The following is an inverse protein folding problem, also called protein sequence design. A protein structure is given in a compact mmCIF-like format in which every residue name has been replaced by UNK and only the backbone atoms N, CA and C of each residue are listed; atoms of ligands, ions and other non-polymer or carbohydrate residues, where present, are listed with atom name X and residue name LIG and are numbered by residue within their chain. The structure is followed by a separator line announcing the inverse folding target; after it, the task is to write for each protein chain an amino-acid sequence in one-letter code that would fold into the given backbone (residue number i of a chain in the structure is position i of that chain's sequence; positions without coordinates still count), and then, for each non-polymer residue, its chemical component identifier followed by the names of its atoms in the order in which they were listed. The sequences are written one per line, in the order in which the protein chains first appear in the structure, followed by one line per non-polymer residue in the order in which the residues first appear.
data_IF_049396246341
#
_entry.id   IF_049396246341
#
_cell.length_a   1.000
_cell.length_b   1.000
_cell.length_c   1.000
_cell.angle_alpha   90.00
_cell.angle_beta   90.00
_cell.angle_gamma   90.00
#
_symmetry.space_group_name_H-M   'P 1'
#
loop_
_entity.id
_entity.type
_entity.pdbx_description
1 polymer ?
#
# COMPACT_ATOMS: atom_id res chain seq x y z
N UNK A 1 -5.84 -12.45 14.21
CA UNK A 1 -4.91 -13.00 15.31
C UNK A 1 -4.71 -12.23 16.38
N UNK A 2 -3.49 -12.67 16.98
CA UNK A 2 -3.04 -12.02 18.57
C UNK A 2 -2.25 -10.90 18.72
N UNK A 3 -2.49 -9.85 18.65
CA UNK A 3 -1.79 -8.58 18.51
C UNK A 3 -2.00 -7.64 19.78
N UNK A 4 -3.29 -7.77 20.82
CA UNK A 4 -3.59 -7.14 21.64
C UNK A 4 -1.99 -7.22 23.33
N UNK A 5 -1.50 -5.84 22.67
CA UNK A 5 -0.37 -5.70 24.10
C UNK A 5 0.99 -6.62 23.35
N UNK A 6 1.28 -6.51 22.42
CA UNK A 6 2.22 -6.64 21.65
C UNK A 6 3.23 -5.21 21.26
N UNK A 7 4.46 -5.00 21.32
CA UNK A 7 5.37 -4.10 21.00
C UNK A 7 4.36 -2.99 19.90
N UNK A 8 4.68 -2.17 20.03
CA UNK A 8 4.24 -0.77 18.81
C UNK A 8 5.01 -0.28 18.26
N UNK A 9 5.10 -0.04 17.29
CA UNK A 9 6.08 0.50 16.31
C UNK A 9 6.12 2.09 16.47
N UNK A 10 7.49 2.92 16.89
CA UNK A 10 7.68 3.88 16.64
C UNK A 10 7.66 4.63 15.21
N UNK A 11 7.84 4.10 14.38
CA UNK A 11 7.82 4.24 12.64
C UNK A 11 5.91 5.03 12.07
N UNK A 12 5.41 4.70 13.05
CA UNK A 12 3.85 5.72 12.32
C UNK A 12 4.05 7.22 12.39
N UNK A 13 4.08 7.66 11.35
CA UNK A 13 3.76 9.18 11.32
C UNK A 13 1.95 9.12 10.80
N UNK A 14 1.39 10.03 11.79
CA UNK A 14 -0.49 9.78 11.93
C UNK A 14 -0.49 11.48 11.01
N UNK A 15 -0.60 11.45 9.92
CA UNK A 15 -0.91 12.63 9.15
C UNK A 15 -2.61 12.68 9.00
N UNK A 16 -3.45 11.76 9.67
CA UNK A 16 -4.56 12.29 9.77
C UNK A 16 -5.03 13.18 9.92
N UNK A 17 -6.17 13.77 9.30
CA UNK A 17 -6.98 15.08 9.64
C UNK A 17 -5.81 16.42 9.03
N UNK A 18 -4.83 16.34 8.34
CA UNK A 18 -3.87 17.27 8.47
C UNK A 18 -4.43 17.24 6.69
N UNK A 19 -5.19 18.12 6.10
CA UNK A 19 -5.79 18.62 4.98
C UNK A 19 -4.22 19.59 4.80
N UNK A 20 -4.24 18.42 3.32
CA UNK A 20 -3.05 19.22 2.22
C UNK A 20 -3.56 20.75 1.40
N UNK A 21 -2.84 21.40 2.21
CA UNK A 21 -3.42 23.02 2.04
C UNK A 21 -3.69 23.30 0.51
N UNK A 22 -4.25 23.09 -0.38
CA UNK A 22 -3.97 23.88 -1.76
C UNK A 22 -3.45 24.94 -2.14
N UNK A 23 -2.13 24.37 -1.99
CA UNK A 23 -1.36 25.62 -2.70
C UNK A 23 -1.28 25.87 -4.43
N UNK A 24 -2.11 26.84 -4.49
CA UNK A 24 -2.59 27.42 -5.64
C UNK A 24 -1.00 27.82 -6.56
N UNK A 25 -0.76 26.53 -7.41
CA UNK A 25 0.03 26.73 -8.07
C UNK A 25 -0.02 25.33 -8.79
N UNK A 26 -1.11 25.02 -9.90
CA UNK A 26 -0.74 24.49 -10.81
C UNK A 26 0.02 24.71 -12.42
N UNK A 27 0.96 24.59 -12.14
CA UNK A 27 2.29 24.29 -13.22
C UNK A 27 1.68 23.12 -13.95
N UNK A 28 1.66 23.51 -15.14
CA UNK A 28 1.08 22.39 -16.24
C UNK A 28 1.82 20.53 -16.73
N UNK A 29 2.25 20.49 -15.30
CA UNK A 29 2.80 19.03 -15.51
C UNK A 29 1.72 17.96 -14.63
N UNK A 30 1.41 18.46 -13.79
CA UNK A 30 0.35 17.68 -12.84
C UNK A 30 -0.92 17.30 -13.77
N UNK A 31 -1.19 18.07 -14.62
CA UNK A 31 -2.72 18.02 -15.26
C UNK A 31 -2.26 16.57 -16.90
N UNK A 32 -0.79 16.55 -16.94
CA UNK A 32 -0.54 14.82 -17.65
C UNK A 32 -1.06 14.11 -17.36
N UNK A 33 0.02 14.31 -16.16
CA UNK A 33 0.25 12.36 -14.99
C UNK A 33 -1.78 12.23 -14.66
N UNK A 34 -2.80 13.14 -14.38
CA UNK A 34 -3.64 13.20 -13.60
C UNK A 34 -4.68 12.25 -15.47
N UNK A 35 -4.52 12.76 -16.62
CA UNK A 35 -5.00 12.26 -17.37
C UNK A 35 -4.68 10.60 -17.96
N UNK A 36 -3.07 10.67 -17.78
CA UNK A 36 -2.53 9.35 -17.94
C UNK A 36 -2.60 8.32 -17.02
N UNK A 37 -2.95 8.68 -15.51
CA UNK A 37 -3.67 7.53 -15.22
C UNK A 37 -5.21 7.35 -15.40
N UNK A 38 -5.55 8.84 -15.36
CA UNK A 38 -7.73 8.24 -16.00
C UNK A 38 -7.83 7.15 -17.28
N UNK A 39 -6.86 7.65 -18.44
CA UNK A 39 -6.45 6.61 -19.23
C UNK A 39 -6.29 5.14 -19.03
N UNK A 40 -5.49 4.78 -18.28
CA UNK A 40 -5.10 3.72 -17.19
C UNK A 40 -6.15 3.12 -16.73
N UNK A 41 -7.27 3.80 -15.83
CA UNK A 41 -8.12 3.61 -15.24
C UNK A 41 -9.67 3.37 -15.95
N UNK A 42 -9.44 3.69 -17.11
CA UNK A 42 -10.90 3.73 -18.50
C UNK A 42 -11.52 4.86 -17.78
N UNK A 43 -11.32 5.82 -16.71
CA UNK A 43 -11.91 6.47 -16.76
C UNK A 43 -12.01 7.77 -17.93
N UNK A 44 -12.96 8.24 -18.64
CA UNK A 44 -13.05 9.45 -19.59
C UNK A 44 -12.42 10.40 -19.14
N UNK A 45 -11.30 10.98 -19.75
CA UNK A 45 -10.48 12.53 -19.47
C UNK A 45 -11.09 13.48 -19.41
N UNK A 46 -12.52 13.56 -19.73
CA UNK A 46 -13.57 14.96 -19.68
C UNK A 46 -14.09 15.13 -18.15
N UNK A 47 -14.13 13.73 -17.56
CA UNK A 47 -14.79 13.79 -16.34
C UNK A 47 -13.75 14.13 -15.31
N UNK A 48 -12.50 14.01 -15.75
CA UNK A 48 -11.16 14.50 -15.02
C UNK A 48 -11.04 15.91 -14.80
N UNK A 49 -11.05 16.24 -16.15
CA UNK A 49 -11.18 17.90 -16.20
C UNK A 49 -11.96 18.92 -15.82
N UNK A 50 -13.53 17.81 -15.50
CA UNK A 50 -14.04 19.09 -15.14
C UNK A 50 -14.38 18.84 -13.66
N UNK A 51 -13.71 18.11 -13.28
CA UNK A 51 -13.04 17.77 -11.28
C UNK A 51 -12.25 19.00 -11.04
N UNK A 52 -11.13 18.93 -12.10
CA UNK A 52 -10.07 19.83 -11.70
C UNK A 52 -10.20 21.45 -12.35
N UNK A 53 -11.48 21.66 -12.89
CA UNK A 53 -11.53 22.96 -13.70
C UNK A 53 -12.84 23.13 -13.03
N UNK A 54 -13.12 23.32 -11.93
CA UNK A 54 -14.52 24.18 -11.33
C UNK A 54 -14.37 25.25 -11.60
N UNK A 55 -15.58 25.97 -12.07
CA UNK A 55 -16.06 27.50 -12.71
C UNK A 55 -15.61 28.06 -11.40
N UNK A 56 -15.59 29.62 -11.68
CA UNK A 56 -15.29 30.51 -10.44
C UNK A 56 -16.48 30.72 -10.25
N UNK A 57 -17.11 30.21 -8.88
CA UNK A 57 -18.01 31.36 -8.45
C UNK A 57 -17.97 32.61 -8.35
N UNK A 58 -19.33 33.62 -8.20
CA UNK A 58 -19.13 34.80 -8.33
C UNK A 58 -18.61 35.31 -6.71
N UNK A 59 -18.05 36.15 -6.56
CA UNK A 59 -17.55 36.88 -5.35
C UNK A 59 -18.60 37.86 -5.57
N UNK A 60 -19.29 37.64 -3.86
CA UNK A 60 -20.07 38.79 -3.15
C UNK A 60 -19.34 38.99 -2.13
N UNK A 61 -18.29 40.59 -2.16
CA UNK A 61 -18.12 40.71 -1.09
C UNK A 61 -18.63 41.27 0.11
N UNK A 62 -18.32 40.78 0.76
CA UNK A 62 -19.37 41.56 2.01
C UNK A 62 -18.01 41.02 3.71
N UNK A 63 -17.26 41.99 3.90
CA UNK A 63 -16.24 42.62 4.96
C UNK A 63 -16.92 41.91 6.35
N UNK A 64 -15.84 40.94 6.77
CA UNK A 64 -15.90 40.59 8.30
C UNK A 64 -14.92 40.63 8.78
N UNK A 65 -13.94 41.21 9.70
CA UNK A 65 -13.02 40.56 9.91
C UNK A 65 -12.41 39.60 10.34
N UNK A 66 -11.58 38.65 9.93
CA UNK A 66 -11.35 37.28 10.32
C UNK A 66 -10.40 37.44 11.65
N UNK A 67 -10.88 37.04 12.89
CA UNK A 67 -9.93 37.01 13.67
C UNK A 67 -9.02 35.75 13.68
N UNK A 68 -7.90 35.87 13.55
CA UNK A 68 -6.63 34.93 13.56
C UNK A 68 -6.68 33.74 15.24
N UNK A 69 -7.64 33.24 15.41
CA UNK A 69 -7.88 32.31 16.39
C UNK A 69 -8.39 31.06 16.03
N UNK A 70 -8.40 31.14 14.85
CA UNK A 70 -8.95 29.38 14.55
C UNK A 70 -8.00 28.68 14.17
N UNK A 71 -6.99 27.86 15.44
CA UNK A 71 -6.27 26.69 15.65
C UNK A 71 -7.42 25.44 14.74
N UNK A 72 -6.99 24.97 13.68
CA UNK A 72 -7.61 23.72 12.87
C UNK A 72 -7.51 22.71 13.96
N UNK A 73 -8.87 22.73 14.87
CA UNK A 73 -9.12 21.67 16.00
C UNK A 73 -9.36 20.33 15.07
N UNK A 74 -8.67 19.23 14.97
CA UNK A 74 -8.86 18.37 14.04
C UNK A 74 -10.17 17.72 14.55
N UNK A 75 -11.39 16.76 14.00
CA UNK A 75 -12.16 16.21 14.99
C UNK A 75 -11.89 15.40 15.49
N UNK A 76 -12.44 15.51 16.87
CA UNK A 76 -12.06 13.90 17.58
C UNK A 76 -11.96 12.75 17.02
N UNK A 77 -10.65 12.14 17.36
CA UNK A 77 -11.23 10.77 16.61
C UNK A 77 -11.98 9.92 17.73
N UNK A 78 -12.22 8.92 16.61
CA UNK A 78 -13.20 7.65 17.65
C UNK A 78 -12.14 6.95 18.09
N UNK A 79 -12.35 5.98 19.16
CA UNK A 79 -11.80 4.86 19.59
C UNK A 79 -11.92 3.32 18.89
N UNK A 80 -12.29 3.60 17.81
CA UNK A 80 -11.84 2.61 16.25
C UNK A 80 -11.19 3.16 15.45
N UNK A 81 -10.72 4.08 15.36
CA UNK A 81 -9.29 4.72 14.61
C UNK A 81 -8.37 4.54 15.80
N UNK A 82 -8.50 5.20 16.46
CA UNK A 82 -7.69 4.12 17.46
C UNK A 82 -6.60 2.79 17.75
N UNK A 83 -7.89 2.30 17.92
CA UNK A 83 -7.27 1.13 17.19
C UNK A 83 -7.06 0.56 16.56
N UNK A 84 -7.66 0.76 15.82
CA UNK A 84 -7.29 0.36 14.32
C UNK A 84 -5.45 1.28 14.22
N UNK A 85 -5.32 2.01 14.56
CA UNK A 85 -4.10 2.87 14.51
C UNK A 85 -2.97 2.10 14.88
N UNK A 86 -3.63 1.09 16.50
CA UNK A 86 -2.89 0.64 17.09
C UNK A 86 -2.45 -0.80 16.45
N UNK A 87 -3.80 -1.11 15.98
CA UNK A 87 -2.91 -2.61 15.04
C UNK A 87 -2.53 -2.33 14.19
N UNK A 88 -2.34 -1.43 13.07
CA UNK A 88 -0.93 -1.16 12.61
C UNK A 88 -0.05 -0.73 13.21
N UNK A 89 0.24 -0.49 14.21
CA UNK A 89 1.31 -0.13 14.39
C UNK A 89 2.30 -1.07 15.10
N UNK A 90 1.68 -2.22 15.79
CA UNK A 90 1.30 -3.23 16.37
C UNK A 90 2.27 -4.19 15.06
N UNK A 91 1.37 -4.67 13.90
CA UNK A 91 1.70 -5.00 12.65
C UNK A 91 2.96 -4.74 12.50
N UNK A 92 3.22 -3.11 12.11
CA UNK A 92 4.43 -2.91 11.51
C UNK A 92 5.88 -3.05 12.30
N UNK A 93 5.66 -3.31 13.35
CA UNK A 93 6.55 -3.67 14.41
C UNK A 93 7.10 -5.38 14.53
N UNK A 94 6.01 -5.68 14.28
CA UNK A 94 6.23 -7.43 13.60
C UNK A 94 6.83 -7.64 12.69
N UNK A 95 6.36 -6.71 11.18
CA UNK A 95 7.04 -7.11 10.65
C UNK A 95 8.94 -6.50 10.84
N UNK A 96 9.31 -5.72 11.53
CA UNK A 96 10.20 -4.69 11.33
C UNK A 96 10.92 -5.69 12.02
N UNK A 97 10.35 -6.53 13.12
CA UNK A 97 11.22 -7.84 13.69
C UNK A 97 11.98 -9.03 13.38
N UNK A 98 10.67 -9.18 12.27
CA UNK A 98 10.56 -10.52 11.16
C UNK A 98 12.31 -10.48 10.27
N UNK A 99 12.10 -8.83 9.85
CA UNK A 99 13.06 -8.37 8.89
C UNK A 99 14.06 -7.98 8.96
N UNK A 100 14.18 -7.43 9.98
CA UNK A 100 15.82 -7.54 11.22
C UNK A 100 16.75 -8.79 11.17
N UNK A 101 15.77 -9.59 11.57
CA UNK A 101 16.34 -11.07 12.05
C UNK A 101 17.21 -11.82 10.46
N UNK A 102 15.59 -11.67 9.38
CA UNK A 102 16.21 -12.04 8.34
C UNK A 102 17.11 -11.26 7.23
N UNK A 103 17.64 -10.09 7.32
CA UNK A 103 18.90 -9.57 7.47
C UNK A 103 19.53 -9.88 7.80
N UNK A 104 19.82 -9.97 9.09
CA UNK A 104 21.10 -10.26 10.10
C UNK A 104 21.13 -11.21 9.77
N UNK A 105 20.46 -12.73 9.55
CA UNK A 105 21.38 -13.55 8.63
C UNK A 105 21.54 -14.05 7.25
N UNK A 106 21.09 -12.67 6.52
CA UNK A 106 21.67 -12.73 5.34
C UNK A 106 23.29 -12.05 5.80
N UNK A 107 23.86 -11.25 7.21
CA UNK A 107 24.41 -10.46 7.13
C UNK A 107 24.49 -9.67 6.58
N UNK A 108 23.45 -8.74 6.73
CA UNK A 108 22.80 -7.03 6.20
C UNK A 108 22.26 -6.22 7.23
N UNK A 109 22.60 -4.92 7.39
CA UNK A 109 21.17 -4.21 7.92
C UNK A 109 20.09 -4.18 7.30
N UNK A 110 19.10 -4.00 8.10
CA UNK A 110 17.64 -3.60 7.89
C UNK A 110 17.45 -2.30 7.87
N UNK A 111 17.24 -1.16 7.42
CA UNK A 111 16.57 -0.51 7.50
C UNK A 111 14.80 -0.16 7.55
N UNK A 112 14.41 0.40 8.80
CA UNK A 112 12.48 0.53 9.39
C UNK A 112 12.07 1.54 7.98
N UNK A 113 11.07 1.03 7.73
CA UNK A 113 10.38 2.11 7.10
C UNK A 113 9.78 2.78 7.83
N UNK A 114 8.87 3.88 7.63
CA UNK A 114 7.88 4.89 7.85
C UNK A 114 6.40 4.27 7.34
N UNK A 115 5.48 4.28 8.33
CA UNK A 115 4.67 4.12 7.77
C UNK A 115 3.32 5.18 7.74
N UNK A 116 3.04 5.73 7.19
CA UNK A 116 2.31 6.94 6.72
C UNK A 116 1.34 7.04 7.31
N UNK A 117 0.32 7.37 8.26
CA UNK A 117 -1.15 6.95 8.23
C UNK A 117 -1.58 8.48 7.56
N UNK A 118 -2.71 8.30 6.74
CA UNK A 118 -3.65 9.58 5.98
C UNK A 118 -4.73 9.63 5.65
N UNK A 119 -5.33 10.49 5.64
CA UNK A 119 -7.27 10.31 5.39
C UNK A 119 -6.98 11.03 3.38
N UNK A 120 -7.97 10.63 3.06
CA UNK A 120 -8.56 10.94 1.49
C UNK A 120 -7.36 10.84 0.69
N UNK A 121 -6.03 12.14 0.71
CA UNK A 121 -5.05 12.22 0.02
C UNK A 121 -3.88 12.35 0.41
N UNK A 122 -3.00 12.28 -0.35
CA UNK A 122 -1.13 12.23 0.76
C UNK A 122 -0.71 12.95 -0.12
N UNK A 123 0.54 13.90 -0.13
CA UNK A 123 1.28 13.65 -0.93
C UNK A 123 2.56 13.04 -0.44
N UNK A 124 3.29 12.17 -1.83
CA UNK A 124 4.67 11.29 -1.24
C UNK A 124 5.62 11.73 -2.03
N UNK A 125 7.11 11.59 -2.12
CA UNK A 125 8.09 11.65 -3.06
C UNK A 125 7.28 11.04 -4.09
N UNK A 126 6.74 10.02 -4.34
CA UNK A 126 6.27 9.66 -5.54
C UNK A 126 5.13 10.25 -6.42
N UNK A 127 4.71 11.21 -5.67
CA UNK A 127 3.60 12.04 -6.21
C UNK A 127 1.96 12.31 -5.30
N UNK A 128 1.28 12.54 -6.00
CA UNK A 128 0.19 12.78 -4.92
C UNK A 128 -1.31 11.23 -5.21
N UNK A 129 -1.24 10.97 -3.92
CA UNK A 129 -1.90 9.75 -3.90
C UNK A 129 -3.26 10.08 -3.41
N UNK A 130 -4.31 9.29 -3.47
CA UNK A 130 -5.66 9.30 -2.54
C UNK A 130 -5.95 7.78 -2.31
N UNK A 131 -7.18 7.57 -1.13
CA UNK A 131 -7.39 6.44 -0.95
C UNK A 131 -8.30 5.65 -1.69
N UNK A 132 -8.25 6.14 -3.23
CA UNK A 132 -8.83 5.15 -4.10
C UNK A 132 -7.41 4.60 -4.70
N UNK A 133 -6.52 4.82 -4.65
CA UNK A 133 -5.08 4.61 -4.95
C UNK A 133 -4.88 2.98 -4.09
N UNK A 134 -5.48 2.82 -2.74
CA UNK A 134 -5.24 1.79 -1.63
C UNK A 134 -3.71 2.02 -1.32
N UNK A 135 -3.65 1.00 -0.42
CA UNK A 135 -2.20 1.44 0.34
C UNK A 135 -0.92 1.20 -0.32
N UNK A 136 0.02 1.90 -0.66
CA UNK A 136 1.06 1.64 -0.82
C UNK A 136 2.56 2.11 -0.64
N UNK A 137 3.52 1.37 -1.20
CA UNK A 137 5.00 1.79 -0.66
C UNK A 137 5.52 2.59 -1.77
N UNK A 138 6.31 4.06 -1.04
CA UNK A 138 7.40 4.68 -2.14
C UNK A 138 8.56 4.59 -2.07
N UNK A 139 9.33 4.05 -2.70
CA UNK A 139 10.86 3.46 -3.22
C UNK A 139 11.66 4.65 -3.18
N UNK A 140 11.11 6.05 -3.32
CA UNK A 140 11.67 7.43 -3.32
C UNK A 140 12.02 8.01 -1.94
N UNK A 141 10.92 8.06 -0.72
CA UNK A 141 10.85 8.17 0.35
C UNK A 141 10.96 7.26 1.82
N UNK A 142 10.87 5.54 1.05
CA UNK A 142 11.38 4.64 1.79
C UNK A 142 9.68 4.45 2.72
N UNK A 143 8.43 5.04 2.40
CA UNK A 143 8.04 5.13 2.87
C UNK A 143 6.35 4.30 2.67
N UNK A 144 5.95 3.60 3.71
CA UNK A 144 4.83 2.87 3.36
C UNK A 144 2.96 3.85 3.27
N UNK A 145 2.48 4.37 2.96
CA UNK A 145 1.23 5.01 3.13
C UNK A 145 -0.30 4.29 3.04
N UNK A 146 -0.92 4.54 3.61
CA UNK A 146 -2.09 3.30 4.16
C UNK A 146 -3.20 4.77 5.01
N UNK A 147 -4.31 4.33 4.34
CA UNK A 147 -5.45 5.62 4.50
C UNK A 147 -6.58 4.26 5.36
N UNK A 148 -7.38 4.17 6.12
CA UNK A 148 -7.39 2.95 7.00
C UNK A 148 -9.02 2.69 6.86
N UNK A 149 -9.52 3.81 5.88
CA UNK A 149 -10.51 3.29 5.57
C UNK A 149 -10.68 2.27 4.13
N UNK A 150 -9.59 1.64 3.92
CA UNK A 150 -8.92 0.75 3.16
C UNK A 150 -9.53 -0.53 3.71
N UNK A 151 -9.39 -0.90 4.74
CA UNK A 151 -9.61 -1.66 5.61
C UNK A 151 -10.96 -1.99 5.71
N UNK A 152 -11.68 -1.34 5.83
CA UNK A 152 -13.42 -1.18 5.54
C UNK A 152 -13.98 -1.49 4.32
N UNK A 153 -13.14 -1.37 3.10
CA UNK A 153 -13.29 -2.04 1.93
C UNK A 153 -13.03 -2.48 1.20
N UNK A 154 -11.43 -3.31 2.15
CA UNK A 154 -11.18 -4.44 1.86
C UNK A 154 -12.21 -5.68 2.40
N UNK A 155 -13.02 -5.40 3.51
CA UNK A 155 -14.06 -6.08 4.04
C UNK A 155 -14.63 -6.02 3.27
N UNK A 156 -15.39 -4.93 2.75
CA UNK A 156 -17.10 -4.41 2.28
C UNK A 156 -16.96 -5.13 0.68
N UNK A 157 -16.08 -4.48 -0.02
CA UNK A 157 -16.05 -4.49 -1.49
C UNK A 157 -15.41 -5.39 -1.76
N UNK A 158 -14.23 -5.94 -1.55
CA UNK A 158 -13.38 -6.87 -1.31
C UNK A 158 -14.02 -8.21 -0.97
N UNK A 159 -14.63 -8.78 0.40
CA UNK A 159 -15.01 -9.53 0.47
C UNK A 159 -14.00 -10.26 1.52
N UNK A 160 -12.97 -9.53 1.78
CA UNK A 160 -11.89 -10.24 2.72
C UNK A 160 -11.89 -9.55 4.19
N UNK A 161 -12.79 -9.83 4.69
CA UNK A 161 -12.78 -9.35 6.27
C UNK A 161 -11.67 -9.83 6.95
N UNK A 162 -11.09 -9.37 8.11
CA UNK A 162 -10.31 -10.24 9.14
C UNK A 162 -9.10 -9.15 9.14
N UNK A 163 -8.53 -9.34 10.26
CA UNK A 163 -7.57 -8.66 11.05
C UNK A 163 -6.34 -8.96 10.60
N UNK A 164 -6.26 -10.61 10.28
CA UNK A 164 -5.27 -10.87 9.44
C UNK A 164 -5.27 -10.68 7.74
N UNK A 165 -6.36 -10.99 8.00
CA UNK A 165 -6.80 -9.89 6.03
C UNK A 165 -6.05 -8.47 5.78
N UNK A 166 -6.29 -7.33 6.93
CA UNK A 166 -5.30 -6.19 7.18
C UNK A 166 -4.06 -6.52 7.27
N UNK A 167 -3.68 -7.14 7.78
CA UNK A 167 -2.08 -7.13 8.38
C UNK A 167 -1.04 -7.68 6.85
N UNK A 168 -2.08 -8.78 6.38
CA UNK A 168 -1.31 -9.01 5.01
C UNK A 168 -1.21 -7.85 4.03
N UNK A 169 -1.97 -6.84 3.71
CA UNK A 169 -1.99 -5.88 3.23
C UNK A 169 -1.00 -4.84 3.96
N UNK A 170 -0.62 -4.84 5.16
CA UNK A 170 0.39 -4.03 5.81
C UNK A 170 2.27 -5.03 5.47
N UNK A 171 2.14 -6.36 5.33
CA UNK A 171 3.24 -7.04 5.11
C UNK A 171 3.60 -7.22 3.85
N UNK A 172 2.36 -7.04 2.88
CA UNK A 172 2.63 -6.99 1.80
C UNK A 172 3.42 -5.73 1.12
N UNK A 173 2.92 -4.39 1.70
CA UNK A 173 3.81 -3.16 1.09
C UNK A 173 4.85 -3.03 1.48
N UNK A 174 5.32 -3.76 3.38
CA UNK A 174 6.87 -4.36 3.70
C UNK A 174 6.98 -5.16 2.83
N UNK A 175 7.03 -5.55 1.82
CA UNK A 175 7.38 -6.72 0.77
C UNK A 175 8.63 -5.50 -0.14
N UNK A 176 7.43 -4.62 -0.45
CA UNK A 176 7.86 -3.82 -1.69
C UNK A 176 9.27 -2.96 -0.90
N UNK A 177 9.24 -2.72 0.27
CA UNK A 177 10.55 -2.15 1.04
C UNK A 177 11.45 -3.21 1.03
N UNK A 178 11.23 -4.21 1.60
CA UNK A 178 12.55 -5.15 1.41
C UNK A 178 13.10 -5.52 0.17
N UNK A 179 12.11 -5.61 -0.97
CA UNK A 179 12.87 -5.60 -2.12
C UNK A 179 13.90 -4.34 -3.00
N UNK A 180 13.08 -3.15 -2.13
CA UNK A 180 14.12 -1.83 -2.57
C UNK A 180 15.48 -2.36 -1.31
N UNK A 181 15.72 -2.44 -0.44
CA UNK A 181 16.54 -2.87 0.08
C UNK A 181 17.79 -3.65 0.15
N UNK A 182 16.61 -4.84 -0.59
CA UNK A 182 17.93 -5.99 -1.43
C UNK A 182 18.02 -5.36 -3.06
N UNK A 183 18.03 -3.97 -3.15
CA UNK A 183 17.76 -4.03 -4.68
C UNK A 183 17.49 -4.43 -5.70
N UNK A 184 16.52 -5.44 -5.32
CA UNK A 184 15.58 -5.99 -6.41
C UNK A 184 14.45 -4.92 -7.35
N UNK A 185 13.38 -4.09 -6.60
CA UNK A 185 13.06 -2.98 -7.40
C UNK A 185 14.14 -2.07 -8.63
N UNK A 186 15.32 -1.84 -8.40
CA UNK A 186 16.21 -0.98 -9.19
C UNK A 186 16.35 -1.99 -10.16
N UNK A 187 17.04 -3.09 -9.88
CA UNK A 187 17.47 -4.18 -10.96
C UNK A 187 15.60 -4.32 -11.96
N UNK A 188 14.50 -4.54 -11.35
CA UNK A 188 13.57 -4.72 -12.15
C UNK A 188 13.42 -3.47 -13.12
N UNK A 189 13.36 -2.37 -12.31
CA UNK A 189 13.25 -1.15 -13.26
C UNK A 189 14.36 -0.96 -14.74
N UNK A 190 15.33 -1.12 -14.26
CA UNK A 190 16.49 -1.51 -14.93
C UNK A 190 15.95 -2.30 -16.51
N UNK A 191 15.46 -3.80 -16.07
CA UNK A 191 14.52 -4.53 -17.19
C UNK A 191 13.53 -4.04 -17.88
N UNK A 192 12.88 -2.85 -17.30
CA UNK A 192 11.19 -2.27 -18.17
C UNK A 192 12.14 -0.81 -18.79
N UNK A 193 13.39 -0.49 -18.29
CA UNK A 193 13.62 0.53 -19.80
C UNK A 193 14.19 -0.74 -20.53
N UNK A 194 14.80 -1.66 -20.25
CA UNK A 194 15.99 -2.20 -21.37
C UNK A 194 14.65 -3.19 -22.52
N UNK A 195 13.15 -3.65 -21.57
CA UNK A 195 12.47 -4.15 -22.41
C UNK A 195 11.20 -3.58 -21.76
N UNK A 196 10.77 -2.44 -22.71
CA UNK A 196 9.47 -2.23 -22.52
C UNK A 196 8.10 -2.93 -22.66
N UNK A 197 8.63 -4.09 -24.19
CA UNK A 197 7.18 -4.50 -24.05
C UNK A 197 6.59 -5.68 -23.35
N UNK A 198 7.74 -6.14 -22.27
CA UNK A 198 7.31 -7.16 -21.10
C UNK A 198 7.66 -6.01 -19.90
N UNK A 199 6.83 -5.14 -19.60
CA UNK A 199 7.71 -4.20 -18.16
C UNK A 199 6.39 -4.15 -17.32
N UNK A 200 5.31 -4.73 -17.82
CA UNK A 200 3.97 -5.23 -16.85
C UNK A 200 4.29 -6.42 -16.11
N UNK A 201 5.03 -7.88 -17.13
CA UNK A 201 5.64 -8.87 -16.31
C UNK A 201 6.49 -9.25 -15.72
N UNK A 202 6.93 -7.80 -15.64
CA UNK A 202 8.24 -7.51 -14.35
C UNK A 202 7.70 -6.74 -13.11
N UNK A 203 6.35 -6.53 -13.39
CA UNK A 203 5.63 -6.02 -12.42
C UNK A 203 4.97 -6.39 -11.74
N UNK A 204 4.19 -8.07 -12.23
CA UNK A 204 3.93 -8.85 -12.08
C UNK A 204 4.93 -9.96 -11.07
N UNK A 205 5.73 -9.83 -11.71
CA UNK A 205 6.65 -10.44 -10.89
C UNK A 205 7.43 -9.82 -9.36
N UNK A 206 7.25 -8.72 -9.18
CA UNK A 206 7.22 -8.08 -8.13
C UNK A 206 6.59 -7.92 -7.01
N UNK A 207 4.76 -8.05 -7.80
CA UNK A 207 3.83 -7.76 -7.08
C UNK A 207 3.66 -9.16 -6.53
N UNK A 208 4.05 -10.48 -7.17
CA UNK A 208 3.90 -11.94 -6.39
C UNK A 208 5.58 -11.97 -5.41
N UNK A 209 6.26 -11.39 -5.79
CA UNK A 209 7.52 -11.38 -4.38
C UNK A 209 6.78 -10.95 -3.42
N UNK A 210 6.24 -9.68 -3.23
CA UNK A 210 5.81 -9.20 -2.15
C UNK A 210 5.21 -10.00 -1.58
N UNK A 211 4.20 -10.63 -2.31
CA UNK A 211 3.08 -11.64 -1.83
C UNK A 211 3.80 -12.87 -0.99
N UNK A 212 4.94 -13.02 -1.23
CA UNK A 212 5.89 -14.14 -1.05
C UNK A 212 6.40 -13.88 0.57
N UNK A 213 6.96 -12.30 0.37
CA UNK A 213 7.71 -12.17 1.36
C UNK A 213 6.43 -11.51 2.31
N UNK A 214 5.47 -11.43 2.10
CA UNK A 214 4.11 -11.47 3.32
C UNK A 214 4.31 -12.67 3.52
N UNK A 215 4.27 -13.71 3.07
CA UNK A 215 4.02 -15.17 3.25
C UNK A 215 4.93 -15.58 4.33
N UNK A 216 6.27 -15.14 4.59
CA UNK A 216 7.46 -15.20 4.91
C UNK A 216 7.01 -15.09 6.35
N UNK A 217 6.51 -13.35 6.37
CA UNK A 217 6.73 -13.02 7.46
C UNK A 217 4.85 -13.68 8.41
N UNK A 218 4.39 -14.11 7.84
CA UNK A 218 2.83 -14.50 7.75
C UNK A 218 3.33 -16.16 8.79
N UNK A 219 4.35 -16.43 8.23
CA UNK A 219 4.81 -17.92 8.67
C UNK A 219 5.52 -17.73 9.66
N UNK A 220 6.29 -16.45 10.16
CA UNK A 220 7.24 -16.50 11.37
C UNK A 220 6.58 -15.87 12.24
N UNK A 221 5.22 -15.34 12.30
CA UNK A 221 4.33 -14.86 12.95
C UNK A 221 3.36 -16.23 13.65
N UNK A 222 3.15 -17.16 12.86
CA UNK A 222 2.40 -18.46 13.10
C UNK A 222 3.29 -19.54 13.47
N UNK A 223 4.69 -19.57 13.76
CA UNK A 223 5.69 -19.91 14.81
C UNK A 223 5.74 -19.78 15.92
N UNK A 224 5.77 -18.14 16.41
CA UNK A 224 5.83 -17.55 17.28
C UNK A 224 4.15 -17.58 17.98
N UNK A 225 3.17 -18.75 17.56
CA UNK A 225 1.34 -18.68 18.21
C UNK A 225 0.97 -17.19 17.57
N UNK A 226 1.00 -16.72 16.94
CA UNK A 226 0.38 -15.24 17.29
C UNK A 226 -0.49 -15.58 15.92
N UNK A 227 -1.04 -16.21 15.44
CA UNK A 227 -2.26 -16.82 14.32
C UNK A 227 -3.25 -17.17 15.37
N UNK A 228 -4.35 -17.37 14.93
CA UNK A 228 -5.97 -17.84 15.19
C UNK A 228 -6.11 -18.52 14.49
N UNK A 229 -6.47 -19.82 14.55
CA UNK A 229 -7.60 -20.79 13.09
C UNK A 229 -8.37 -19.77 12.50
N UNK A 230 -7.87 -19.67 11.18
CA UNK A 230 -8.55 -19.06 9.88
C UNK A 230 -7.79 -17.82 9.54
N UNK A 231 -6.59 -17.65 10.28
CA UNK A 231 -6.46 -16.24 9.40
C UNK A 231 -5.54 -16.30 8.27
N UNK A 232 -4.62 -17.54 8.08
CA UNK A 232 -4.13 -17.88 7.05
C UNK A 232 -4.91 -17.68 5.82
N UNK A 233 -6.37 -18.13 6.13
CA UNK A 233 -7.50 -17.73 5.06
C UNK A 233 -8.21 -16.64 4.85
N UNK A 234 -7.48 -15.79 5.58
CA UNK A 234 -8.24 -14.19 5.86
C UNK A 234 -6.89 -13.65 4.78
N UNK A 235 -5.74 -14.10 4.85
CA UNK A 235 -4.56 -13.38 4.16
C UNK A 235 -4.75 -13.96 2.82
N UNK A 236 -5.10 -15.07 2.67
CA UNK A 236 -5.16 -15.79 1.19
C UNK A 236 -6.71 -15.27 0.26
N UNK A 237 -7.25 -15.04 1.15
CA UNK A 237 -8.74 -14.19 0.41
C UNK A 237 -8.32 -12.97 -0.16
N UNK A 238 -7.90 -12.19 1.15
CA UNK A 238 -7.17 -10.56 0.86
C UNK A 238 -5.85 -10.85 -0.60
N UNK A 239 -5.33 -11.48 -0.59
CA UNK A 239 -4.35 -11.83 -1.94
C UNK A 239 -4.84 -11.98 -2.79
N UNK A 240 -5.58 -12.94 -2.91
CA UNK A 240 -7.03 -13.23 -3.95
C UNK A 240 -8.01 -12.06 -4.62
N UNK A 241 -8.22 -11.23 -3.49
CA UNK A 241 -9.17 -10.39 -3.84
C UNK A 241 -8.93 -8.79 -4.61
N UNK A 242 -7.21 -8.74 -4.85
CA UNK A 242 -6.69 -7.69 -5.57
C UNK A 242 -5.69 -8.50 -6.67
N UNK A 243 -6.29 -9.24 -6.84
CA UNK A 243 -5.93 -10.14 -8.16
C UNK A 243 -6.25 -9.41 -9.38
N UNK A 244 -5.60 -8.93 -10.64
CA UNK A 244 -5.85 -8.09 -11.92
C UNK A 244 -7.27 -8.66 -12.14
N UNK A 245 -7.51 -10.37 -12.36
CA UNK A 245 -8.63 -10.67 -13.06
C UNK A 245 -9.83 -10.36 -11.69
N UNK A 246 -9.59 -9.89 -10.82
CA UNK A 246 -10.57 -9.62 -10.23
C UNK A 246 -11.07 -7.97 -9.84
N UNK A 247 -9.80 -6.98 -10.48
CA UNK A 247 -10.19 -6.07 -10.70
C UNK A 247 -10.71 -5.40 -11.94
N UNK A 248 -10.73 -6.07 -12.45
CA UNK A 248 -11.71 -6.19 -13.99
C UNK A 248 -10.26 -5.72 -15.40
N UNK A 249 -9.31 -6.13 -15.00
CA UNK A 249 -8.31 -5.66 -16.29
C UNK A 249 -9.22 -6.90 -17.51
N UNK A 250 -8.96 -6.73 -18.04
CA UNK A 250 -9.50 -7.19 -19.64
C UNK A 250 -8.89 -8.58 -20.43
N UNK A 251 -7.37 -8.55 -20.34
CA UNK A 251 -6.42 -9.00 -20.77
C UNK A 251 -5.62 -9.39 -19.92
N UNK A 252 -4.15 -10.36 -20.45
CA UNK A 252 -3.63 -10.53 -19.28
C UNK A 252 -2.27 -9.36 -19.67
N UNK A 253 -2.32 -9.26 -20.55
CA UNK A 253 -0.84 -8.37 -21.72
C UNK A 253 -1.52 -6.44 -20.05
N UNK A 254 -2.59 -6.20 -19.16
CA UNK A 254 -2.70 -5.08 -18.84
C UNK A 254 -2.62 -5.69 -17.12
N UNK A 255 -2.31 -7.22 -17.03
CA UNK A 255 -1.62 -7.24 -15.57
C UNK A 255 -0.68 -6.33 -14.96
N UNK A 256 -0.68 -5.75 -13.98
CA UNK A 256 0.55 -5.22 -13.42
C UNK A 256 0.28 -5.80 -11.73
N UNK A 257 -0.48 -6.92 -11.22
CA UNK A 257 -0.34 -7.36 -9.83
C UNK A 257 -0.77 -8.77 -9.85
N UNK A 258 -1.04 -9.38 -11.29
CA UNK A 258 -0.88 -10.86 -11.52
C UNK A 258 -2.23 -11.41 -10.77
N UNK A 259 -2.80 -12.73 -11.26
CA UNK A 259 -3.86 -12.90 -10.96
C UNK A 259 -4.25 -13.50 -9.57
N UNK A 260 -5.47 -13.56 -9.30
CA UNK A 260 -5.66 -13.68 -7.58
C UNK A 260 -5.07 -15.41 -7.69
N UNK A 261 -4.96 -16.30 -8.13
CA UNK A 261 -4.41 -17.78 -8.81
C UNK A 261 -3.09 -17.67 -7.87
N UNK A 262 -2.18 -16.77 -9.30
CA UNK A 262 -0.90 -16.81 -8.70
C UNK A 262 -0.51 -15.91 -7.70
N UNK A 263 -1.51 -14.77 -6.98
CA UNK A 263 -0.99 -14.11 -5.80
C UNK A 263 -1.42 -14.99 -4.28
N UNK A 264 -1.97 -15.62 -5.03
CA UNK A 264 -2.55 -17.00 -3.18
C UNK A 264 -1.06 -17.70 -3.47
N UNK A 265 -0.86 -18.29 -4.82
CA UNK A 265 0.16 -19.03 -4.86
C UNK A 265 1.49 -18.60 -4.01
N UNK A 266 2.27 -17.57 -4.64
CA UNK A 266 2.98 -16.98 -4.53
C UNK A 266 3.27 -16.49 -2.85
N UNK A 267 1.93 -16.35 -2.25
CA UNK A 267 1.61 -16.22 -0.91
C UNK A 267 2.02 -17.32 -0.02
N UNK A 268 1.20 -18.85 -0.62
CA UNK A 268 1.21 -19.80 -0.02
C UNK A 268 3.50 -20.45 0.13
N UNK A 269 3.87 -19.75 -1.23
CA UNK A 269 5.30 -20.20 -0.93
C UNK A 269 6.07 -19.86 -0.30
N UNK A 270 5.93 -18.66 0.11
CA UNK A 270 6.77 -17.85 1.48
C UNK A 270 6.14 -18.32 2.59
N UNK A 271 4.96 -18.68 2.96
CA UNK A 271 4.45 -18.91 4.40
C UNK A 271 4.87 -20.68 4.25
N UNK A 272 4.63 -21.42 3.60
CA UNK A 272 5.06 -22.78 3.32
C UNK A 272 6.99 -22.55 3.70
N UNK A 273 7.22 -22.22 3.42
CA UNK A 273 9.11 -22.17 3.13
C UNK A 273 9.39 -21.19 4.50
N UNK A 274 8.85 -19.93 4.89
CA UNK A 274 8.97 -19.18 5.66
C UNK A 274 10.89 -18.49 5.23
N UNK A 275 11.18 -18.80 4.11
CA UNK A 275 12.32 -18.69 3.73
C UNK A 275 12.29 -17.52 2.39
N UNK A 276 13.08 -16.32 2.64
CA UNK A 276 13.10 -15.40 1.67
C UNK A 276 13.14 -15.74 0.60
N UNK A 277 14.77 -16.55 0.32
CA UNK A 277 15.36 -17.16 -1.02
C UNK A 277 14.48 -17.74 -1.75
N UNK A 278 13.31 -18.71 -1.42
CA UNK A 278 12.33 -18.87 -2.47
C UNK A 278 11.02 -18.61 -2.87
N UNK A 279 11.44 -17.25 -2.40
CA UNK A 279 10.52 -15.95 -3.27
C UNK A 279 11.40 -15.30 -4.58
N UNK A 280 11.84 -16.63 -5.00
CA UNK A 280 12.35 -15.66 -6.51
C UNK A 280 11.15 -15.68 -7.61
N UNK A 281 10.52 -15.00 -8.11
CA UNK A 281 9.44 -14.56 -9.53
C UNK A 281 10.28 -14.35 -10.80
N UNK A 282 10.99 -14.64 -10.87
CA UNK A 282 12.14 -14.22 -12.51
C UNK A 282 11.86 -14.89 -13.79
N UNK A 283 11.06 -16.36 -13.18
CA UNK A 283 10.62 -17.31 -14.48
C UNK A 283 9.14 -16.65 -14.49
N UNK A 284 8.52 -16.61 -13.59
CA UNK A 284 7.06 -16.44 -13.88
C UNK A 284 6.58 -15.63 -15.18
N UNK A 285 5.80 -16.51 -15.70
CA UNK A 285 5.15 -15.61 -17.11
C UNK A 285 3.70 -15.22 -16.76
N UNK A 286 2.86 -14.14 -17.78
CA UNK A 286 1.52 -13.90 -17.40
C UNK A 286 0.70 -13.92 -19.11
#
# INVERSE_FOLDING_TARGET
MRWLGDRESSNIEDRRGIGVARGVGIGGIGTVAIVLIGLFLGVDPSILLDMVGGDPAPQTQTGRPVDPGYGSSAAPRSAADDQTRQFVSVVLADTEDVWRRAFGDMGRSYEEPKLVLYSRSVESACGMASSASGPFYCPRDHKVYLDLSFFQELSRRFGAPGDFAAAYVIAHEIGHHVQSELGIEDAIRQKQQDDPGHANVYSVQLELQADCFAGVWGKSTADRGLLDPGDIEEGLKAAAAVGDDRLGARSREQWTHGSSELRVQWFRTGYDSGNPADCDTSDVQI
#
